data_IF_444665127771
#
_entry.id   IF_444665127771
#
_cell.length_a   1.000
_cell.length_b   1.000
_cell.length_c   1.000
_cell.angle_alpha   90.00
_cell.angle_beta   90.00
_cell.angle_gamma   90.00
#
_symmetry.space_group_name_H-M   'P 1'
#
loop_
_entity.id
_entity.type
_entity.pdbx_description
1 polymer ?
#
# COMPACT_ATOMS: atom_id res chain seq x y z
N UNK A 1 -23.80 -19.43 -21.69
CA UNK A 1 -24.38 -18.37 -20.94
C UNK A 1 -23.96 -18.55 -19.45
N UNK A 2 -23.20 -17.53 -18.97
CA UNK A 2 -23.17 -16.92 -17.74
C UNK A 2 -24.14 -17.78 -16.69
N UNK A 3 -23.56 -18.12 -15.37
CA UNK A 3 -24.75 -18.31 -14.29
C UNK A 3 -24.84 -17.42 -13.68
N UNK A 4 -26.37 -17.86 -12.72
CA UNK A 4 -26.35 -16.62 -12.25
C UNK A 4 -25.15 -15.85 -10.83
N UNK A 5 -24.23 -17.12 -10.69
CA UNK A 5 -23.60 -16.98 -9.76
C UNK A 5 -22.11 -16.49 -10.12
N UNK A 6 -21.97 -16.37 -11.45
CA UNK A 6 -20.92 -15.52 -12.78
C UNK A 6 -21.35 -14.02 -12.64
N UNK A 7 -22.43 -13.93 -13.05
CA UNK A 7 -23.14 -12.64 -12.94
C UNK A 7 -22.91 -12.18 -11.64
N UNK A 8 -23.01 -12.58 -10.59
CA UNK A 8 -22.83 -12.12 -9.15
C UNK A 8 -21.26 -11.59 -8.72
N UNK A 9 -20.72 -12.35 -9.12
CA UNK A 9 -18.70 -12.45 -8.70
C UNK A 9 -18.79 -11.09 -9.75
N UNK A 10 -19.27 -10.69 -11.20
CA UNK A 10 -18.84 -9.85 -11.72
C UNK A 10 -19.51 -8.89 -11.15
N UNK A 11 -20.82 -8.46 -10.89
CA UNK A 11 -21.02 -7.53 -10.30
C UNK A 11 -20.54 -7.06 -8.65
N UNK A 12 -20.21 -8.09 -8.62
CA UNK A 12 -19.04 -7.43 -6.90
C UNK A 12 -17.76 -7.18 -7.14
N UNK A 13 -17.02 -7.53 -8.45
CA UNK A 13 -15.74 -7.60 -8.49
C UNK A 13 -15.87 -6.17 -9.77
N UNK A 14 -16.87 -5.38 -10.41
CA UNK A 14 -16.72 -3.78 -10.52
C UNK A 14 -17.66 -2.98 -9.22
N UNK A 15 -17.76 -2.98 -8.17
CA UNK A 15 -18.46 -2.42 -7.42
C UNK A 15 -17.13 -2.22 -6.01
N UNK A 16 -15.98 -3.65 -5.89
CA UNK A 16 -15.15 -3.69 -5.17
C UNK A 16 -13.33 -2.77 -5.96
N UNK A 17 -14.04 -2.50 -7.82
CA UNK A 17 -13.00 -2.22 -8.27
C UNK A 17 -13.37 -0.39 -8.11
N UNK A 18 -14.45 0.05 -7.83
CA UNK A 18 -15.11 1.41 -7.67
C UNK A 18 -14.87 1.61 -6.04
N UNK A 19 -15.08 1.05 -5.09
CA UNK A 19 -14.75 1.37 -3.85
C UNK A 19 -12.90 1.52 -3.86
N UNK A 20 -12.44 0.42 -4.66
CA UNK A 20 -11.08 0.66 -4.46
C UNK A 20 -10.44 2.18 -4.95
N UNK A 21 -10.99 2.64 -6.35
CA UNK A 21 -10.69 3.88 -7.06
C UNK A 21 -11.23 5.07 -6.17
N UNK A 22 -12.24 5.00 -5.24
CA UNK A 22 -12.83 5.99 -4.07
C UNK A 22 -11.86 6.51 -3.32
N UNK A 23 -11.49 5.39 -3.02
CA UNK A 23 -10.51 5.48 -1.56
C UNK A 23 -9.55 6.08 -1.98
N UNK A 24 -8.53 5.26 -3.50
CA UNK A 24 -7.63 6.01 -4.12
C UNK A 24 -7.77 7.68 -4.02
N UNK A 25 -8.73 7.74 -4.27
CA UNK A 25 -8.88 9.41 -4.76
C UNK A 25 -8.74 10.23 -3.23
N UNK A 26 -9.66 10.05 -2.23
CA UNK A 26 -9.46 10.36 -1.02
C UNK A 26 -8.64 10.18 -0.57
N UNK A 27 -7.62 9.37 -0.23
CA UNK A 27 -6.52 9.27 -0.13
C UNK A 27 -5.10 10.03 -0.77
N UNK A 28 -5.59 10.23 -2.27
CA UNK A 28 -4.62 11.07 -2.92
C UNK A 28 -5.36 13.26 -2.31
N UNK A 29 -6.51 13.26 -1.97
CA UNK A 29 -6.88 14.62 -1.40
C UNK A 29 -6.45 14.90 0.30
N UNK A 30 -5.46 13.97 0.88
CA UNK A 30 -4.91 13.82 1.82
C UNK A 30 -5.73 13.22 2.85
N UNK A 31 -6.89 11.96 2.39
CA UNK A 31 -7.41 10.93 3.27
C UNK A 31 -6.67 9.69 3.84
N UNK A 32 -4.96 9.98 4.44
CA UNK A 32 -4.04 8.93 4.13
C UNK A 32 -4.83 7.61 4.45
N UNK A 33 -5.62 7.82 6.05
CA UNK A 33 -6.26 6.68 6.16
C UNK A 33 -7.09 5.54 5.85
N UNK A 34 -7.56 6.04 4.25
CA UNK A 34 -8.19 5.10 3.33
C UNK A 34 -7.19 3.99 2.86
N UNK A 35 -6.04 4.57 3.28
CA UNK A 35 -5.35 3.28 3.05
C UNK A 35 -5.84 2.30 3.58
N UNK A 36 -6.13 2.14 4.99
CA UNK A 36 -6.63 1.02 5.66
C UNK A 36 -7.83 0.25 4.90
N UNK A 37 -9.08 0.93 4.01
CA UNK A 37 -9.84 0.38 3.35
C UNK A 37 -9.56 0.13 2.01
N UNK A 38 -8.36 0.72 1.54
CA UNK A 38 -7.86 -0.52 0.41
C UNK A 38 -6.97 -1.40 0.62
N UNK A 39 -6.26 -1.57 1.65
CA UNK A 39 -5.70 -2.60 1.94
C UNK A 39 -6.91 -4.01 2.65
N UNK A 40 -8.16 -3.66 2.91
CA UNK A 40 -9.27 -4.43 2.79
C UNK A 40 -9.78 -4.93 1.78
N UNK A 41 -9.94 -4.10 0.78
CA UNK A 41 -10.67 -4.06 -0.31
C UNK A 41 -9.35 -4.77 -1.84
N UNK A 42 -8.24 -4.79 -1.34
CA UNK A 42 -7.29 -5.56 -2.14
C UNK A 42 -7.44 -6.82 -1.71
N UNK A 43 -7.36 -7.02 -0.47
CA UNK A 43 -7.37 -8.30 0.14
C UNK A 43 -8.45 -9.43 -0.35
N UNK A 44 -9.63 -8.73 -0.66
CA UNK A 44 -10.84 -9.06 -1.34
C UNK A 44 -10.48 -9.55 -2.50
N UNK A 45 -9.65 -8.96 -3.18
CA UNK A 45 -9.45 -9.25 -4.76
C UNK A 45 -8.33 -10.80 -4.76
N UNK A 46 -7.25 -10.35 -3.93
CA UNK A 46 -6.10 -11.09 -3.55
C UNK A 46 -5.55 -12.09 -2.58
N UNK A 47 -6.79 -12.00 -1.78
CA UNK A 47 -6.37 -13.42 -0.92
C UNK A 47 -7.05 -14.69 -0.69
N UNK A 48 -6.62 -15.37 -0.81
CA UNK A 48 -7.95 -16.97 0.01
C UNK A 48 -7.69 -16.74 1.21
N UNK A 49 -8.40 -17.51 2.09
CA UNK A 49 -8.30 -18.09 3.40
C UNK A 49 -8.82 -19.06 3.33
N UNK A 50 -8.78 -19.95 4.29
CA UNK A 50 -9.41 -21.35 4.99
C UNK A 50 -11.07 -21.31 4.37
N UNK A 51 -11.44 -19.78 4.86
CA UNK A 51 -13.22 -19.98 5.04
C UNK A 51 -13.37 -18.83 3.90
N UNK A 52 -12.70 -17.99 3.40
CA UNK A 52 -12.85 -17.49 1.86
C UNK A 52 -11.88 -17.48 0.69
N UNK A 53 -12.70 -17.15 -0.53
CA UNK A 53 -12.34 -17.35 -1.57
C UNK A 53 -12.29 -15.85 -2.30
N UNK A 54 -10.93 -15.47 -2.96
CA UNK A 54 -10.97 -14.28 -3.42
C UNK A 54 -11.53 -14.19 -4.68
N UNK A 55 -11.79 -12.64 -5.27
CA UNK A 55 -12.49 -12.62 -6.53
C UNK A 55 -11.79 -13.13 -7.44
N UNK A 56 -10.26 -12.87 -7.34
CA UNK A 56 -9.60 -13.21 -8.67
C UNK A 56 -9.57 -14.78 -8.97
N UNK A 57 -9.70 -15.85 -7.43
CA UNK A 57 -9.51 -17.17 -7.70
C UNK A 57 -11.00 -17.54 -8.17
N UNK A 58 -12.28 -16.77 -7.55
CA UNK A 58 -13.47 -17.13 -8.37
C UNK A 58 -13.82 -16.69 -9.75
N UNK A 59 -13.35 -15.92 -10.44
CA UNK A 59 -12.80 -15.72 -11.92
C UNK A 59 -11.69 -16.58 -12.52
N UNK A 60 -11.11 -17.45 -12.11
CA UNK A 60 -10.04 -18.22 -12.35
C UNK A 60 -8.69 -17.18 -13.04
N UNK A 61 -8.26 -15.96 -12.59
CA UNK A 61 -7.54 -15.07 -12.96
C UNK A 61 -6.03 -15.06 -12.03
N UNK A 62 -6.12 -16.25 -11.13
CA UNK A 62 -4.38 -16.36 -10.08
C UNK A 62 -3.52 -16.57 -11.18
N UNK A 63 -3.43 -16.99 -12.76
CA UNK A 63 -2.25 -17.01 -13.31
C UNK A 63 -2.09 -15.72 -13.70
N UNK A 64 -2.74 -14.54 -13.76
CA UNK A 64 -2.58 -13.38 -14.46
C UNK A 64 -1.10 -13.13 -13.69
N UNK A 65 -0.45 -11.91 -14.92
CA UNK A 65 -0.09 -11.12 -14.65
C UNK A 65 -0.43 -9.54 -14.07
N UNK A 66 0.34 -9.24 -13.01
CA UNK A 66 0.41 -7.57 -12.60
C UNK A 66 1.59 -6.78 -12.86
N UNK A 67 0.92 -5.63 -13.26
CA UNK A 67 2.00 -4.69 -13.45
C UNK A 67 2.46 -3.89 -12.06
N UNK A 68 4.29 -4.49 -12.18
CA UNK A 68 4.65 -3.99 -10.61
C UNK A 68 5.53 -3.07 -10.75
N UNK A 69 5.62 -1.74 -9.76
CA UNK A 69 6.33 -0.61 -10.25
C UNK A 69 7.61 -0.71 -9.52
N UNK A 70 8.28 -2.20 -8.87
CA UNK A 70 9.74 -2.32 -8.71
C UNK A 70 10.44 -1.37 -9.67
N UNK A 71 11.49 -0.90 -8.93
CA UNK A 71 12.68 -0.42 -9.26
C UNK A 71 14.23 -1.38 -9.51
N UNK A 72 13.74 -2.57 -8.80
CA UNK A 72 14.65 -3.59 -8.21
C UNK A 72 15.71 -3.33 -6.98
N UNK A 73 15.39 -2.22 -6.23
CA UNK A 73 16.09 -2.67 -4.77
C UNK A 73 15.56 -3.39 -3.95
N UNK A 74 14.36 -3.66 -4.23
CA UNK A 74 13.88 -5.18 -3.32
C UNK A 74 13.16 -3.81 -1.86
N UNK A 75 13.29 -3.01 -1.88
CA UNK A 75 13.45 -2.08 -0.48
C UNK A 75 12.12 -1.29 -0.61
N UNK A 76 11.91 0.05 0.21
CA UNK A 76 10.80 0.78 0.03
C UNK A 76 11.15 2.33 -0.88
N UNK A 77 12.06 2.14 -1.43
CA UNK A 77 12.87 3.01 -2.07
C UNK A 77 12.51 3.08 -3.50
N UNK A 78 12.19 1.71 -3.76
CA UNK A 78 11.26 1.92 -4.82
C UNK A 78 9.41 2.47 -5.38
N UNK A 79 9.33 2.04 -3.99
CA UNK A 79 7.82 2.39 -3.97
C UNK A 79 7.77 3.80 -2.67
N UNK A 80 8.50 4.31 -2.65
CA UNK A 80 8.03 5.69 -1.44
C UNK A 80 9.41 6.51 -1.61
N UNK A 81 8.57 7.87 -2.08
CA UNK A 81 9.38 9.15 -1.81
C UNK A 81 9.61 9.87 -0.07
N UNK A 82 10.06 10.75 0.13
CA UNK A 82 10.39 11.49 1.18
C UNK A 82 10.73 12.76 0.78
N UNK A 83 9.96 13.79 1.59
CA UNK A 83 9.78 14.78 1.61
C UNK A 83 10.04 16.06 2.50
N UNK A 84 11.33 16.65 2.68
CA UNK A 84 10.96 17.25 3.48
C UNK A 84 10.21 18.64 3.48
N UNK A 85 9.51 19.02 4.03
CA UNK A 85 8.96 20.14 4.09
C UNK A 85 9.20 21.23 5.78
N UNK A 86 9.99 22.20 5.73
CA UNK A 86 10.83 22.88 6.73
C UNK A 86 9.98 23.58 7.36
N UNK A 87 8.59 24.22 6.66
CA UNK A 87 7.57 25.10 7.13
C UNK A 87 6.38 24.31 7.41
N UNK A 88 6.39 22.79 7.66
CA UNK A 88 5.46 21.95 8.30
C UNK A 88 5.84 21.88 9.61
N UNK A 89 4.65 21.52 10.65
CA UNK A 89 5.19 21.10 11.67
C UNK A 89 5.16 19.68 12.09
N UNK A 90 4.89 18.66 10.68
CA UNK A 90 5.10 17.58 10.27
C UNK A 90 6.47 17.88 9.30
N UNK A 91 8.09 17.81 9.62
CA UNK A 91 8.90 18.58 8.75
C UNK A 91 9.36 17.29 7.56
N UNK A 92 9.12 15.75 7.44
CA UNK A 92 9.19 14.74 7.10
C UNK A 92 8.39 14.15 6.62
N UNK A 93 7.73 13.58 5.35
CA UNK A 93 6.69 12.96 4.82
C UNK A 93 7.09 12.01 3.99
N UNK A 94 6.35 11.22 4.20
CA UNK A 94 6.50 9.96 2.75
C UNK A 94 5.17 9.87 1.80
N UNK A 95 5.66 9.90 0.59
CA UNK A 95 4.55 9.68 -0.52
C UNK A 95 4.87 8.42 -1.08
N UNK A 96 3.51 7.98 -1.27
CA UNK A 96 3.80 6.94 -2.72
C UNK A 96 4.02 7.36 -4.08
N UNK A 97 5.24 6.98 -4.84
CA UNK A 97 5.47 7.53 -5.94
C UNK A 97 4.76 7.49 -7.23
N UNK A 98 4.00 6.21 -6.89
CA UNK A 98 3.16 6.20 -8.15
C UNK A 98 3.36 6.57 -9.74
N UNK A 99 3.88 5.56 -10.30
CA UNK A 99 4.51 4.87 -11.64
C UNK A 99 3.99 5.00 -12.61
N UNK A 100 4.74 5.34 -14.45
CA UNK A 100 3.73 4.63 -15.02
C UNK A 100 4.44 3.84 -16.25
N UNK A 101 5.43 3.15 -15.20
CA UNK A 101 6.73 2.63 -15.90
C UNK A 101 6.58 1.22 -15.19
N UNK A 102 5.81 0.08 -15.70
CA UNK A 102 5.81 -1.40 -15.15
C UNK A 102 6.46 -2.11 -15.80
N UNK A 103 7.02 -3.20 -14.46
CA UNK A 103 7.03 -4.67 -14.80
C UNK A 103 5.67 -5.53 -14.99
N UNK A 104 5.95 -6.35 -15.84
CA UNK A 104 4.64 -7.27 -15.83
C UNK A 104 5.27 -8.89 -15.10
N UNK A 105 4.85 -8.78 -13.94
CA UNK A 105 5.18 -10.06 -13.23
C UNK A 105 3.86 -11.27 -12.78
N UNK A 106 4.35 -12.56 -12.41
CA UNK A 106 3.14 -13.41 -12.14
C UNK A 106 2.55 -12.57 -11.22
N UNK A 107 0.70 -13.01 -10.94
CA UNK A 107 0.30 -12.43 -9.75
C UNK A 107 1.21 -12.94 -8.43
N UNK A 108 1.64 -14.33 -8.69
CA UNK A 108 1.91 -15.10 -7.27
C UNK A 108 3.36 -14.51 -6.80
N UNK A 109 3.83 -14.03 -7.89
CA UNK A 109 5.36 -13.06 -7.06
C UNK A 109 5.26 -11.94 -6.86
N UNK A 110 4.47 -11.16 -7.72
CA UNK A 110 3.62 -9.98 -6.76
C UNK A 110 3.66 -9.60 -5.69
N UNK A 111 2.34 -10.63 -5.20
CA UNK A 111 2.06 -10.87 -4.09
C UNK A 111 2.58 -11.26 -2.94
N UNK A 112 3.67 -12.53 -3.20
CA UNK A 112 4.42 -13.37 -2.33
C UNK A 112 5.47 -13.22 -2.41
N UNK A 113 6.36 -12.73 -3.06
CA UNK A 113 7.91 -12.72 -3.35
C UNK A 113 8.83 -11.74 -3.56
N UNK A 114 8.27 -10.81 -4.26
CA UNK A 114 8.88 -10.05 -4.72
C UNK A 114 8.75 -8.49 -3.25
N UNK A 115 9.79 -8.41 -2.97
CA UNK A 115 10.24 -7.20 -1.70
C UNK A 115 9.63 -6.10 -1.58
N UNK A 116 8.68 -5.13 -1.21
CA UNK A 116 8.57 -3.92 -0.98
C UNK A 116 9.25 -3.53 0.38
N UNK A 117 9.89 -4.40 1.72
CA UNK A 117 10.59 -3.27 2.10
C UNK A 117 11.54 -4.55 3.07
N UNK A 118 12.77 -3.75 3.16
CA UNK A 118 13.33 -4.75 4.35
C UNK A 118 13.75 -4.39 5.18
N UNK A 119 13.90 -4.97 6.44
CA UNK A 119 14.12 -4.56 7.92
C UNK A 119 15.18 -5.72 8.57
N UNK A 120 15.80 -5.62 9.81
CA UNK A 120 16.19 -6.65 10.46
C UNK A 120 16.94 -7.59 9.98
N UNK A 121 17.51 -7.83 8.44
CA UNK A 121 17.64 -8.89 7.49
C UNK A 121 16.73 -9.77 6.93
N UNK A 122 15.27 -8.99 7.50
CA UNK A 122 13.99 -9.80 6.68
C UNK A 122 13.84 -9.25 5.72
N UNK A 123 13.17 -9.62 4.88
CA UNK A 123 12.07 -9.33 3.41
C UNK A 123 10.42 -9.27 3.78
N UNK A 124 9.98 -8.13 3.70
CA UNK A 124 8.19 -8.49 3.81
C UNK A 124 7.89 -7.79 2.54
N UNK A 125 6.51 -8.61 1.84
CA UNK A 125 6.17 -8.59 0.56
C UNK A 125 4.50 -7.90 0.65
N UNK A 126 3.88 -7.45 -0.54
CA UNK A 126 2.32 -7.11 -0.36
C UNK A 126 1.68 -7.78 0.73
N UNK A 127 1.72 -8.99 -0.03
CA UNK A 127 0.77 -9.73 1.42
C UNK A 127 0.45 -9.35 2.99
N UNK A 128 1.88 -9.41 2.88
CA UNK A 128 2.45 -9.29 4.59
C UNK A 128 1.63 -8.14 4.79
N UNK A 129 2.59 -7.10 4.26
CA UNK A 129 1.56 -5.44 4.80
C UNK A 129 0.21 -5.32 4.53
N UNK A 130 -0.37 -5.53 3.49
CA UNK A 130 -2.10 -5.78 3.45
C UNK A 130 -2.37 -6.52 4.17
N UNK A 131 -2.31 -7.91 4.81
CA UNK A 131 -2.70 -8.62 5.79
C UNK A 131 -2.68 -7.99 7.24
N UNK A 132 -1.55 -7.76 7.70
CA UNK A 132 -1.65 -6.37 9.16
C UNK A 132 -2.26 -5.71 8.76
N UNK A 133 -2.61 -4.33 7.75
CA UNK A 133 -3.07 -3.23 8.05
C UNK A 133 -4.76 -3.82 8.02
N UNK A 134 -4.78 -5.08 7.03
CA UNK A 134 -6.49 -5.59 6.99
C UNK A 134 -7.26 -5.86 8.75
N UNK A 135 -6.10 -6.76 9.03
CA UNK A 135 -6.80 -7.70 9.90
C UNK A 135 -6.23 -7.29 11.68
N UNK A 136 -5.59 -6.16 10.83
CA UNK A 136 -4.79 -5.57 12.46
C UNK A 136 -4.76 -4.63 12.74
N UNK A 137 -4.99 -3.15 11.93
CA UNK A 137 -4.16 -1.66 11.80
C UNK A 137 -5.62 -0.94 11.54
N UNK A 138 -6.85 -1.73 11.64
CA UNK A 138 -7.90 -1.20 11.49
C UNK A 138 -8.57 -0.92 10.26
N UNK A 139 -8.03 -1.98 9.11
CA UNK A 139 -8.80 -2.04 8.06
C UNK A 139 -10.13 -2.55 8.22
N UNK A 140 -10.01 -4.12 8.97
CA UNK A 140 -11.22 -4.99 8.80
C UNK A 140 -11.36 -5.11 10.48
N UNK A 141 -10.19 -5.20 11.68
CA UNK A 141 -9.93 -5.56 12.81
C UNK A 141 -8.89 -4.80 13.08
N UNK A 142 -8.70 -4.17 14.84
CA UNK A 142 -7.81 -3.71 15.31
C UNK A 142 -7.40 -4.70 16.55
N UNK A 143 -6.01 -5.00 16.48
CA UNK A 143 -5.49 -5.94 17.34
C UNK A 143 -4.87 -4.71 18.38
N UNK A 144 -4.60 -5.45 19.76
CA UNK A 144 -3.74 -4.53 20.77
C UNK A 144 -2.19 -4.65 20.13
N UNK A 145 -1.86 -5.36 19.35
CA UNK A 145 -0.39 -5.48 19.00
C UNK A 145 -0.11 -5.74 17.63
N UNK A 146 0.74 -5.09 17.07
CA UNK A 146 0.96 -5.16 15.87
C UNK A 146 2.66 -5.59 15.48
N UNK A 147 3.06 -6.37 14.29
CA UNK A 147 4.17 -6.92 14.02
C UNK A 147 5.18 -5.74 14.09
N UNK A 148 6.41 -5.84 14.26
CA UNK A 148 7.82 -5.13 14.67
C UNK A 148 7.89 -4.20 13.27
N UNK A 149 7.70 -4.99 12.21
CA UNK A 149 7.91 -4.05 11.01
C UNK A 149 7.09 -3.40 10.76
N UNK A 150 6.13 -4.01 11.04
CA UNK A 150 4.92 -2.84 10.73
C UNK A 150 5.31 -1.58 11.61
N UNK A 151 5.43 -1.83 12.82
CA UNK A 151 5.31 -0.59 13.75
C UNK A 151 6.39 0.62 13.43
N UNK A 152 7.68 -0.27 12.85
CA UNK A 152 8.62 0.67 11.99
C UNK A 152 8.57 1.26 11.10
N UNK A 153 7.56 0.57 10.36
CA UNK A 153 7.08 1.56 8.83
C UNK A 153 5.89 2.49 9.26
N UNK A 154 4.90 2.33 10.60
CA UNK A 154 4.57 3.39 10.98
C UNK A 154 5.61 4.57 11.82
N UNK A 155 6.33 4.50 12.75
CA UNK A 155 7.55 4.90 13.49
C UNK A 155 7.84 5.86 11.97
N UNK A 156 8.10 5.14 11.11
CA UNK A 156 9.46 5.94 10.28
C UNK A 156 10.95 5.85 10.17
N UNK A 157 11.17 4.94 11.03
CA UNK A 157 12.35 4.43 12.10
C UNK A 157 13.33 3.45 10.53
N UNK A 158 12.72 2.91 9.25
CA UNK A 158 13.37 2.51 8.68
C UNK A 158 14.40 3.28 7.91
N UNK A 159 13.75 4.77 7.62
CA UNK A 159 14.07 5.87 7.11
C UNK A 159 14.99 6.75 7.11
N UNK A 160 15.50 8.15 6.08
CA UNK A 160 16.23 8.78 6.81
C UNK A 160 15.86 9.62 7.26
N UNK A 161 15.56 10.42 8.61
CA UNK A 161 15.55 11.51 9.42
C UNK A 161 15.66 13.22 9.56
N UNK A 162 15.38 13.92 9.11
CA UNK A 162 15.37 15.24 9.38
C UNK A 162 15.48 15.54 11.15
N UNK A 163 16.76 16.12 11.18
CA UNK A 163 17.33 16.75 12.31
C UNK A 163 17.80 18.19 12.64
N UNK A 164 17.15 19.18 13.30
CA UNK A 164 17.85 20.90 13.05
C UNK A 164 18.20 20.70 13.87
N UNK A 165 19.18 21.75 14.02
CA UNK A 165 20.50 22.30 15.08
C UNK A 165 19.29 23.39 15.74
N UNK A 166 19.27 22.95 17.42
CA UNK A 166 18.76 24.13 17.80
C UNK A 166 19.49 25.12 18.07
N UNK A 167 20.99 25.83 17.86
CA UNK A 167 21.67 26.63 18.13
C UNK A 167 21.37 27.76 16.45
N UNK A 168 20.79 27.16 15.45
CA UNK A 168 20.63 27.76 14.00
C UNK A 168 20.08 29.21 14.21
N UNK A 169 19.53 29.79 15.26
CA UNK A 169 18.74 30.95 15.33
C UNK A 169 17.25 30.77 14.73
N UNK A 170 16.81 29.99 13.63
CA UNK A 170 15.34 29.83 13.12
C UNK A 170 14.06 29.41 13.82
N UNK A 171 13.11 29.84 13.52
CA UNK A 171 11.94 29.41 14.30
C UNK A 171 11.56 28.18 13.38
N UNK A 172 11.12 27.43 14.05
CA UNK A 172 10.57 26.34 13.20
C UNK A 172 9.13 25.83 13.78
N UNK A 173 8.09 25.66 13.48
CA UNK A 173 6.75 24.47 13.85
C UNK A 173 7.21 23.30 13.72
N UNK A 174 7.85 23.45 14.75
CA UNK A 174 8.38 21.50 15.37
C UNK A 174 9.59 21.84 16.33
N UNK A 175 10.24 20.80 16.68
CA UNK A 175 10.78 20.44 17.90
C UNK A 175 12.39 20.26 17.19
N UNK A 176 13.23 21.58 17.54
CA UNK A 176 14.59 21.39 16.89
C UNK A 176 15.68 20.21 17.62
N UNK A 177 16.56 19.81 17.64
CA UNK A 177 17.44 19.15 18.42
C UNK A 177 16.68 17.32 18.39
N UNK A 178 15.55 16.80 17.66
CA UNK A 178 15.40 15.81 17.43
C UNK A 178 15.14 15.13 16.21
N UNK A 179 15.41 13.89 16.14
CA UNK A 179 15.02 13.25 14.81
C UNK A 179 13.64 13.37 13.97
N UNK A 180 13.23 13.62 12.84
CA UNK A 180 11.66 13.81 12.60
C UNK A 180 12.09 12.85 11.07
N UNK A 181 11.14 11.94 11.72
CA UNK A 181 10.80 10.47 10.50
C UNK A 181 9.91 10.69 9.91
N UNK A 182 9.79 10.28 8.32
CA UNK A 182 8.54 9.70 7.49
C UNK A 182 7.74 8.83 8.39
N UNK A 183 6.71 9.27 9.25
CA UNK A 183 5.46 8.43 9.54
C UNK A 183 4.49 7.64 8.96
N UNK A 184 3.80 6.22 8.64
CA UNK A 184 3.16 6.14 7.93
C UNK A 184 3.33 5.52 6.65
N UNK A 185 4.80 4.92 6.75
CA UNK A 185 4.95 4.55 5.54
C UNK A 185 4.24 3.65 4.93
N UNK A 186 3.47 2.35 5.49
CA UNK A 186 2.71 1.62 5.14
C UNK A 186 1.46 2.06 4.47
N UNK A 187 0.74 3.13 4.74
CA UNK A 187 -0.07 3.86 4.23
C UNK A 187 -0.15 4.29 2.60
N UNK A 188 1.25 5.16 2.60
CA UNK A 188 1.83 5.05 1.10
C UNK A 188 2.05 3.95 0.38
N UNK A 189 2.72 2.73 0.92
CA UNK A 189 2.95 1.42 0.10
C UNK A 189 2.03 0.79 -0.23
N UNK A 190 0.68 0.72 0.68
CA UNK A 190 -1.04 -0.14 0.53
C UNK A 190 -1.28 1.11 -0.74
N UNK A 191 -1.06 2.68 -0.48
CA UNK A 191 -1.51 3.14 -1.76
C UNK A 191 -0.65 2.94 -3.74
N UNK A 192 0.78 2.49 -3.58
CA UNK A 192 1.45 2.38 -4.41
C UNK A 192 0.74 0.73 -5.00
N UNK A 193 0.57 -0.07 -3.74
CA UNK A 193 0.09 -1.66 -4.57
C UNK A 193 -1.67 -1.09 -4.49
N UNK A 194 -2.53 -0.23 -4.48
CA UNK A 194 -3.95 -0.05 -4.82
C UNK A 194 -3.54 0.48 -6.77
N UNK A 195 -2.39 1.10 -6.98
CA UNK A 195 -2.28 2.03 -8.20
C UNK A 195 -1.87 1.20 -9.19
N UNK A 196 -1.07 -0.15 -8.58
CA UNK A 196 -0.79 -1.25 -9.54
C UNK A 196 -1.30 -2.10 -10.03
N UNK A 197 -2.38 -2.58 -8.85
CA UNK A 197 -3.25 -3.35 -8.98
C UNK A 197 -4.40 -2.50 -10.58
N UNK A 198 -5.12 -1.33 -10.37
CA UNK A 198 -5.86 -0.36 -11.04
C UNK A 198 -5.27 -0.19 -12.02
N UNK A 199 -3.89 -0.24 -12.21
CA UNK A 199 -3.65 0.01 -13.28
C UNK A 199 -3.51 -1.01 -14.38
N UNK A 200 -3.39 -2.10 -13.47
CA UNK A 200 -3.47 -4.13 -14.23
C UNK A 200 -4.59 -4.14 -14.56
N UNK A 201 -5.93 -3.91 -13.98
CA UNK A 201 -7.11 -3.69 -14.43
C UNK A 201 -7.51 -3.26 -15.28
N UNK A 202 -7.48 -1.79 -15.48
CA UNK A 202 -7.29 -0.94 -17.33
C UNK A 202 -6.49 -2.03 -17.57
N UNK A 203 -5.20 -1.98 -18.14
CA UNK A 203 -4.42 -2.69 -18.82
C UNK A 203 -5.26 -4.07 -19.43
N UNK A 204 -6.05 -4.95 -18.14
CA UNK A 204 -6.70 -5.73 -18.55
C UNK A 204 -8.51 -5.66 -19.62
N UNK A 205 -8.39 -4.39 -19.52
CA UNK A 205 -9.99 -3.83 -19.67
C UNK A 205 -10.75 -4.52 -18.79
N UNK A 206 -10.59 -4.94 -17.39
CA UNK A 206 -11.62 -5.27 -16.12
C UNK A 206 -12.74 -3.85 -16.09
N UNK A 207 -11.96 -2.54 -16.23
CA UNK A 207 -12.80 -1.61 -15.82
C UNK A 207 -14.15 -1.59 -16.92
N UNK A 208 -15.33 -1.74 -16.24
CA UNK A 208 -16.43 -1.29 -17.53
C UNK A 208 -16.21 0.43 -16.97
N UNK A 209 -16.27 1.25 -18.55
CA UNK A 209 -17.10 2.47 -18.74
C UNK A 209 -18.49 2.80 -18.62
#
# INVERSE_FOLDING_TARGET
>A
MPTADDQRIDKKFQEQLGFLARSCEMFDNGHEEEALRLATSLRVFLHDTRSSTSLLSHMGLNGIDVLSTSRGHGDWQDYLAHEIRPVSPSPVWVRPLLGNEFNAIPKADWWNVESVFSHGGESYTRRVIICSAANKDGGAHVDSKLEEYYEILCAGEYGPSLTVDPKGGGQYPFTTGVPHYAKNAHLGLIRQFAHEFLTTANHNGWCKK
#
